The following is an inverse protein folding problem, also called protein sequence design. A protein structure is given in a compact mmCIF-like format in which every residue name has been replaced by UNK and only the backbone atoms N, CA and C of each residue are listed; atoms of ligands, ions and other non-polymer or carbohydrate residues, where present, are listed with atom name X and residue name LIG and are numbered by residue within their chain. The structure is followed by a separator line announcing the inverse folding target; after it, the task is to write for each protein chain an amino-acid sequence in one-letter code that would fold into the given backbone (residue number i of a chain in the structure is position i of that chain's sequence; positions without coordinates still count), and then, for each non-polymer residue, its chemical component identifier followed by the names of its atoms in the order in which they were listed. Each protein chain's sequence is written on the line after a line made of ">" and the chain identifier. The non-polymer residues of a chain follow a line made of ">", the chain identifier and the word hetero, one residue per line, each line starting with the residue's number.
data_IF_231125628528
#
_entry.id   IF_231125628528
#
_cell.length_a   1.000
_cell.length_b   1.000
_cell.length_c   1.000
_cell.angle_alpha   90.00
_cell.angle_beta   90.00
_cell.angle_gamma   90.00
#
_symmetry.space_group_name_H-M   'P 1'
#
loop_
_entity.id
_entity.type
_entity.pdbx_description
1 polymer ?
#
# COMPACT_ATOMS: atom_id res chain seq x y z
N UNK A 1 40.40 13.46 2.45
CA UNK A 1 39.51 13.79 3.62
C UNK A 1 38.21 14.59 3.13
N UNK A 2 37.21 13.72 2.88
CA UNK A 2 35.74 14.31 1.90
C UNK A 2 34.75 13.88 2.87
N UNK A 3 33.87 14.47 3.61
CA UNK A 3 33.61 14.29 4.36
C UNK A 3 31.71 14.61 3.20
N UNK A 4 31.26 13.60 3.77
CA UNK A 4 29.57 13.20 2.82
C UNK A 4 28.46 13.82 4.16
N UNK A 5 28.34 15.27 3.64
CA UNK A 5 26.94 15.38 4.85
C UNK A 5 25.48 14.71 4.85
N UNK A 6 25.90 13.91 5.40
CA UNK A 6 24.01 13.04 5.55
C UNK A 6 23.01 14.23 5.77
N UNK A 7 22.68 14.23 4.73
CA UNK A 7 21.19 15.49 5.03
C UNK A 7 20.08 14.10 6.12
N UNK A 8 19.86 14.85 6.87
CA UNK A 8 19.47 14.84 7.82
C UNK A 8 17.45 15.06 7.23
N UNK A 9 16.95 14.28 6.96
CA UNK A 9 15.88 14.19 6.48
C UNK A 9 14.56 13.71 7.19
N UNK A 10 14.43 14.90 8.64
CA UNK A 10 13.38 14.41 9.33
C UNK A 10 12.11 14.76 8.56
N UNK A 11 11.62 13.44 8.59
CA UNK A 11 9.78 13.51 8.26
C UNK A 11 9.21 13.64 9.61
N UNK A 12 9.58 13.73 10.89
CA UNK A 12 8.60 13.92 12.16
C UNK A 12 8.26 15.58 11.87
N UNK A 13 9.16 16.38 11.49
CA UNK A 13 8.62 18.10 11.90
C UNK A 13 7.56 18.05 10.62
N UNK A 14 7.36 17.99 9.73
CA UNK A 14 6.62 17.84 8.64
C UNK A 14 5.41 17.05 8.97
N UNK A 15 5.11 15.92 9.63
CA UNK A 15 4.11 15.00 9.43
C UNK A 15 2.93 15.62 10.87
N UNK A 16 4.24 16.32 11.61
CA UNK A 16 3.11 16.98 12.97
C UNK A 16 2.12 18.27 12.45
N UNK A 17 2.74 19.29 12.26
CA UNK A 17 1.80 20.08 11.37
C UNK A 17 0.94 19.91 10.38
N UNK A 18 1.18 18.86 9.31
CA UNK A 18 0.01 18.55 8.73
C UNK A 18 -0.98 17.57 9.52
N UNK A 19 -0.58 16.83 10.71
CA UNK A 19 -1.48 16.16 11.29
C UNK A 19 -2.25 17.13 12.33
N UNK A 20 -2.11 18.03 13.05
CA UNK A 20 -3.01 19.10 13.47
C UNK A 20 -3.37 19.61 12.38
N UNK A 21 -3.35 20.13 11.99
CA UNK A 21 -4.07 20.82 10.41
C UNK A 21 -5.21 19.87 10.22
N UNK A 22 -5.12 18.64 9.93
CA UNK A 22 -6.13 17.48 9.30
C UNK A 22 -6.88 17.29 10.38
N UNK A 23 -6.72 17.47 11.97
CA UNK A 23 -7.24 17.32 12.98
C UNK A 23 -8.50 18.71 13.40
N UNK A 24 -7.58 19.44 13.09
CA UNK A 24 -8.93 20.99 13.52
C UNK A 24 -9.42 21.21 12.16
N UNK A 25 -9.52 20.77 11.03
CA UNK A 25 -10.30 20.20 10.01
C UNK A 25 -11.41 19.33 9.98
N UNK A 26 -10.99 18.19 10.60
CA UNK A 26 -12.08 17.24 11.30
C UNK A 26 -12.82 18.23 12.38
N UNK A 27 -12.07 18.02 12.98
CA UNK A 27 -12.97 19.24 14.31
C UNK A 27 -14.05 20.02 13.84
N UNK A 28 -13.87 20.69 12.94
CA UNK A 28 -14.40 21.84 12.49
C UNK A 28 -15.81 21.57 11.86
N UNK A 29 -14.98 20.24 10.74
CA UNK A 29 -16.40 19.64 10.06
C UNK A 29 -17.15 18.81 11.05
N UNK A 30 -16.68 18.45 12.21
CA UNK A 30 -17.77 17.68 12.75
C UNK A 30 -18.69 19.25 13.60
N UNK A 31 -18.19 20.07 14.01
CA UNK A 31 -18.81 20.97 14.39
C UNK A 31 -19.68 21.27 13.60
N UNK A 32 -19.38 21.80 12.39
CA UNK A 32 -20.57 21.99 11.17
C UNK A 32 -21.87 20.88 11.36
N UNK A 33 -21.51 20.20 11.36
CA UNK A 33 -22.01 19.01 11.08
C UNK A 33 -21.61 17.58 10.96
N UNK A 34 -22.66 16.27 11.52
CA UNK A 34 -21.55 15.22 12.02
C UNK A 34 -21.58 14.27 10.56
N UNK A 35 -22.76 14.83 9.42
CA UNK A 35 -22.30 14.10 8.08
C UNK A 35 -21.11 14.42 7.63
N UNK A 36 -20.73 15.45 7.36
CA UNK A 36 -19.74 16.35 6.93
C UNK A 36 -18.69 16.14 7.35
N UNK A 37 -18.04 15.72 8.92
CA UNK A 37 -17.23 15.15 9.54
C UNK A 37 -16.68 13.82 9.32
N UNK A 38 -17.71 12.77 9.35
CA UNK A 38 -18.13 11.40 9.05
C UNK A 38 -17.69 11.25 7.58
N UNK A 39 -18.35 12.22 6.28
CA UNK A 39 -17.45 12.07 4.80
C UNK A 39 -16.20 12.11 4.27
N UNK A 40 -15.77 13.51 5.74
CA UNK A 40 -14.69 13.54 5.64
C UNK A 40 -13.42 12.64 6.29
N UNK A 41 -13.47 12.08 7.54
CA UNK A 41 -13.23 10.74 7.70
C UNK A 41 -12.97 9.68 6.95
N UNK A 42 -13.97 9.39 6.25
CA UNK A 42 -14.10 7.93 5.80
C UNK A 42 -13.40 8.22 5.06
N UNK A 43 -12.75 9.25 4.19
CA UNK A 43 -12.44 9.68 2.83
C UNK A 43 -10.75 9.77 3.40
N UNK A 44 -10.65 9.97 4.40
CA UNK A 44 -9.10 10.29 4.82
C UNK A 44 -8.60 8.82 5.63
N UNK A 45 -9.57 8.19 5.98
CA UNK A 45 -9.05 6.61 6.41
C UNK A 45 -8.96 5.70 5.40
N UNK A 46 -9.66 5.99 4.26
CA UNK A 46 -10.33 4.66 3.26
C UNK A 46 -9.51 5.14 2.09
N UNK A 47 -8.58 5.73 1.48
CA UNK A 47 -8.29 6.44 0.67
C UNK A 47 -6.50 6.43 1.15
N UNK A 48 -6.12 5.22 0.57
CA UNK A 48 -4.48 5.14 0.94
C UNK A 48 -3.80 6.08 -0.43
N UNK A 49 -2.43 6.78 0.32
CA UNK A 49 -1.41 7.55 -0.72
C UNK A 49 -0.86 6.36 -1.63
N UNK A 50 -0.36 6.71 -2.60
CA UNK A 50 0.73 5.88 -3.36
C UNK A 50 1.76 6.78 -3.62
N UNK A 51 3.00 6.20 -3.35
CA UNK A 51 4.42 6.67 -3.35
C UNK A 51 4.90 6.31 -4.44
N UNK A 52 5.65 7.24 -5.33
CA UNK A 52 7.03 6.87 -6.12
C UNK A 52 7.70 5.10 -5.90
N UNK A 53 7.77 4.43 -7.02
CA UNK A 53 8.33 3.52 -6.73
C UNK A 53 9.49 3.57 -6.83
N UNK A 54 10.47 3.62 -6.33
CA UNK A 54 11.89 3.12 -5.90
C UNK A 54 12.81 2.33 -7.25
N UNK A 55 13.62 2.68 -7.96
CA UNK A 55 14.65 1.51 -8.66
C UNK A 55 14.79 0.23 -8.45
N UNK A 56 14.85 0.21 -7.17
CA UNK A 56 15.02 -1.23 -6.28
C UNK A 56 13.96 -2.15 -6.61
N UNK A 57 12.39 -1.62 -6.23
CA UNK A 57 11.13 -2.07 -6.72
C UNK A 57 10.89 -2.65 -8.03
N UNK A 58 11.40 -1.54 -8.80
CA UNK A 58 11.33 -2.25 -10.27
C UNK A 58 11.86 -3.17 -10.75
N UNK A 59 13.31 -2.77 -10.20
CA UNK A 59 14.28 -4.24 -10.73
C UNK A 59 13.65 -5.77 -9.97
N UNK A 60 13.10 -5.28 -8.94
CA UNK A 60 12.68 -6.83 -8.36
C UNK A 60 11.50 -7.39 -8.99
N UNK A 61 10.35 -6.39 -9.47
CA UNK A 61 9.38 -6.83 -10.47
C UNK A 61 9.69 -7.16 -11.97
N UNK A 62 11.02 -7.11 -11.78
CA UNK A 62 11.26 -7.33 -13.37
C UNK A 62 11.62 -8.86 -13.44
N UNK A 63 12.08 -9.32 -12.10
CA UNK A 63 12.19 -10.81 -12.70
C UNK A 63 11.42 -11.26 -11.98
N UNK A 64 9.68 -10.89 -11.70
CA UNK A 64 9.19 -11.69 -11.06
C UNK A 64 8.55 -12.10 -12.89
N UNK A 65 7.12 -13.62 -12.61
CA UNK A 65 6.07 -13.54 -13.56
C UNK A 65 4.79 -12.96 -12.91
N UNK A 66 4.17 -11.75 -13.80
CA UNK A 66 2.61 -10.82 -13.09
C UNK A 66 2.07 -11.48 -13.70
N UNK A 67 1.06 -11.63 -12.58
CA UNK A 67 -0.43 -12.07 -13.00
C UNK A 67 -1.53 -11.37 -12.41
N UNK A 68 -2.87 -11.67 -12.29
CA UNK A 68 -3.84 -11.08 -11.14
C UNK A 68 -4.87 -12.00 -10.55
N UNK A 69 -5.29 -11.71 -9.36
CA UNK A 69 -5.96 -12.57 -8.75
C UNK A 69 -7.47 -11.86 -8.50
N UNK A 70 -8.53 -12.91 -9.03
CA UNK A 70 -9.71 -12.01 -8.61
C UNK A 70 -10.10 -12.42 -7.22
N UNK A 71 -10.81 -11.59 -6.60
CA UNK A 71 -10.92 -11.24 -5.41
C UNK A 71 -12.29 -10.42 -5.23
N UNK A 72 -13.60 -11.37 -4.32
CA UNK A 72 -14.53 -10.84 -3.82
C UNK A 72 -14.53 -10.08 -2.89
N UNK A 73 -15.21 -8.65 -3.18
CA UNK A 73 -15.43 -7.62 -2.20
C UNK A 73 -16.34 -8.30 -1.32
N UNK A 74 -16.53 -8.31 -0.11
CA UNK A 74 -17.11 -8.74 1.13
C UNK A 74 -17.66 -7.58 2.18
N UNK A 75 -17.61 -6.40 1.54
CA UNK A 75 -18.22 -5.17 2.04
C UNK A 75 -19.86 -5.33 1.89
N UNK A 76 -20.72 -5.00 2.94
CA UNK A 76 -22.17 -4.98 3.19
C UNK A 76 -22.39 -4.25 1.61
N UNK A 77 -21.80 -2.96 1.32
CA UNK A 77 -22.13 -1.76 -0.02
C UNK A 77 -21.92 -2.94 -1.18
N UNK A 78 -20.52 -3.17 -1.64
CA UNK A 78 -19.92 -4.33 -2.46
C UNK A 78 -20.17 -5.67 -2.53
N UNK A 79 -21.10 -6.62 -1.59
CA UNK A 79 -21.17 -7.74 -1.57
C UNK A 79 -21.86 -7.92 -3.36
N UNK A 80 -21.12 -9.54 -3.89
CA UNK A 80 -21.05 -10.17 -5.31
C UNK A 80 -20.30 -9.39 -6.25
N UNK A 81 -19.47 -8.42 -5.40
CA UNK A 81 -18.77 -7.44 -6.71
C UNK A 81 -16.71 -8.10 -6.56
N UNK A 82 -16.31 -7.83 -7.93
CA UNK A 82 -15.04 -8.75 -7.87
C UNK A 82 -14.22 -7.58 -8.15
N UNK A 83 -12.94 -7.82 -8.00
CA UNK A 83 -12.06 -7.28 -8.69
C UNK A 83 -10.67 -7.75 -8.81
N UNK A 84 -9.88 -7.73 -9.89
CA UNK A 84 -8.53 -8.08 -10.35
C UNK A 84 -7.71 -6.87 -9.29
N UNK A 85 -6.88 -8.30 -8.29
CA UNK A 85 -5.41 -7.42 -7.88
C UNK A 85 -4.40 -7.80 -8.60
N UNK A 86 -3.31 -6.87 -9.02
CA UNK A 86 -1.96 -7.10 -8.75
C UNK A 86 -1.30 -8.13 -8.30
N UNK A 87 -0.30 -9.11 -8.71
CA UNK A 87 0.20 -9.95 -8.10
C UNK A 87 1.55 -10.60 -9.32
N UNK A 88 2.59 -10.86 -8.36
CA UNK A 88 3.83 -11.50 -8.76
C UNK A 88 4.14 -12.64 -8.39
N UNK A 89 4.89 -13.33 -8.76
CA UNK A 89 5.36 -14.65 -8.72
C UNK A 89 6.88 -14.93 -8.86
N UNK A 90 7.93 -15.34 -7.84
CA UNK A 90 9.21 -15.96 -8.12
C UNK A 90 9.01 -17.24 -7.43
N UNK A 91 10.22 -18.17 -7.93
CA UNK A 91 10.58 -19.78 -7.71
C UNK A 91 9.38 -20.74 -8.27
N UNK A 92 9.98 -21.77 -7.52
CA UNK A 92 9.08 -23.01 -7.36
C UNK A 92 9.17 -23.14 -6.32
N UNK A 93 7.93 -24.14 -5.62
CA UNK A 93 7.83 -24.74 -4.80
C UNK A 93 6.56 -24.77 -3.35
N UNK A 94 7.19 -24.87 -2.38
CA UNK A 94 5.81 -24.57 -1.32
C UNK A 94 5.59 -22.93 -1.01
N UNK A 95 4.64 -22.23 -1.01
CA UNK A 95 4.18 -21.10 -1.13
C UNK A 95 4.32 -20.30 -0.02
N UNK A 96 5.11 -19.10 -0.16
CA UNK A 96 5.57 -17.75 0.74
C UNK A 96 4.25 -16.97 0.37
N UNK A 97 3.40 -16.48 1.07
CA UNK A 97 2.98 -15.42 0.77
C UNK A 97 3.40 -14.02 1.69
N UNK A 98 3.65 -12.89 0.89
CA UNK A 98 3.91 -11.47 1.15
C UNK A 98 3.06 -10.43 1.66
N UNK A 99 2.42 -9.97 2.71
CA UNK A 99 1.35 -9.35 2.57
C UNK A 99 1.97 -8.05 2.91
N UNK A 100 1.57 -6.96 2.14
CA UNK A 100 2.03 -5.26 2.55
C UNK A 100 1.10 -4.80 3.96
N UNK A 101 1.35 -3.89 4.31
CA UNK A 101 0.78 -2.70 5.26
C UNK A 101 -0.18 -1.51 4.51
N UNK A 102 -1.04 -0.85 5.30
CA UNK A 102 -1.22 0.05 4.61
C UNK A 102 -0.72 0.95 3.94
N UNK A 103 -1.16 1.99 3.13
CA UNK A 103 -0.25 2.59 1.81
C UNK A 103 1.07 2.12 1.46
N UNK A 104 1.30 0.44 1.41
CA UNK A 104 2.43 0.02 0.78
C UNK A 104 1.64 -0.59 -0.60
N UNK A 105 2.85 -1.62 -0.76
CA UNK A 105 2.44 -2.70 -2.34
C UNK A 105 3.50 -3.59 -1.63
N UNK A 106 3.32 -4.80 -2.83
CA UNK A 106 4.06 -6.45 -2.64
C UNK A 106 5.44 -6.08 -2.79
N UNK A 107 5.60 -4.98 -3.67
CA UNK A 107 7.30 -5.00 -3.88
C UNK A 107 8.04 -4.47 -3.05
N UNK A 108 7.33 -3.58 -1.93
CA UNK A 108 7.87 -3.25 -1.01
C UNK A 108 8.89 -4.05 0.13
N UNK A 109 8.08 -5.55 0.16
CA UNK A 109 9.05 -6.56 0.46
C UNK A 109 10.08 -7.60 -0.49
N UNK A 110 10.28 -6.70 -1.46
CA UNK A 110 11.49 -7.36 -2.36
C UNK A 110 12.38 -7.96 -1.71
N UNK A 111 13.32 -7.72 -0.58
CA UNK A 111 14.43 -8.09 0.16
C UNK A 111 13.66 -9.63 0.49
N UNK A 112 12.86 -9.48 1.05
CA UNK A 112 12.56 -11.07 1.14
C UNK A 112 12.61 -12.66 -0.03
N UNK A 113 12.34 -11.87 -1.31
CA UNK A 113 12.30 -12.49 -2.70
C UNK A 113 13.32 -13.36 -2.41
N UNK A 114 15.06 -12.83 -2.58
CA UNK A 114 15.70 -13.88 -3.12
C UNK A 114 16.17 -14.56 -2.12
N UNK A 115 16.37 -14.61 -0.48
CA UNK A 115 16.55 -15.78 0.40
C UNK A 115 15.27 -16.38 -0.24
N UNK A 116 13.84 -16.46 0.11
CA UNK A 116 13.12 -17.89 -0.23
C UNK A 116 13.11 -18.49 -1.42
N UNK A 117 13.09 -17.74 -2.53
CA UNK A 117 13.65 -18.16 -3.65
C UNK A 117 14.50 -19.22 -3.63
N UNK A 118 16.09 -18.70 -3.02
CA UNK A 118 17.44 -19.48 -2.48
C UNK A 118 16.76 -20.97 -1.86
N UNK A 119 16.17 -21.10 -1.46
CA UNK A 119 15.70 -21.88 0.16
C UNK A 119 14.59 -23.20 -0.79
N UNK A 120 14.57 -22.82 -2.01
CA UNK A 120 13.61 -23.58 -2.83
C UNK A 120 11.93 -23.34 -2.65
N UNK A 121 11.66 -22.19 -2.20
CA UNK A 121 9.99 -21.76 -2.28
C UNK A 121 9.23 -20.83 -3.57
N UNK A 122 8.63 -20.74 -3.53
CA UNK A 122 7.90 -19.92 -4.79
C UNK A 122 7.30 -18.83 -3.37
N UNK A 123 7.75 -17.55 -3.77
CA UNK A 123 7.33 -16.10 -3.66
C UNK A 123 6.04 -15.75 -4.24
N UNK A 124 4.88 -15.00 -3.46
CA UNK A 124 3.80 -14.64 -4.09
C UNK A 124 4.06 -13.34 -3.38
N UNK A 125 3.51 -12.08 -3.77
CA UNK A 125 3.20 -10.79 -3.61
C UNK A 125 1.90 -10.18 -4.37
N UNK A 126 1.20 -9.47 -3.80
CA UNK A 126 0.36 -9.03 -4.58
C UNK A 126 -0.07 -7.26 -3.88
N UNK A 127 -0.74 -6.58 -4.74
CA UNK A 127 -1.00 -5.26 -4.14
C UNK A 127 -2.84 -5.37 -3.97
N UNK A 128 -2.55 -5.11 -2.35
CA UNK A 128 -4.47 -4.90 -1.92
C UNK A 128 -5.07 -4.13 -2.95
N UNK A 129 -6.48 -3.67 -2.81
CA UNK A 129 -7.37 -3.17 -3.43
C UNK A 129 -7.10 -1.55 -2.97
N UNK A 130 -6.87 -0.99 -3.98
CA UNK A 130 -6.57 0.10 -4.12
C UNK A 130 -4.93 0.57 -3.79
N UNK A 131 -4.28 -0.29 -3.71
CA UNK A 131 -2.92 -0.60 -3.60
C UNK A 131 -2.14 -0.43 -4.67
N UNK A 132 -0.91 -0.28 -4.82
CA UNK A 132 -0.11 -0.10 -5.22
C UNK A 132 -0.58 0.00 -7.04
N UNK A 133 -0.07 -1.27 -8.08
CA UNK A 133 -0.31 -1.70 -9.10
C UNK A 133 -1.97 -2.21 -9.55
N UNK A 134 -2.84 -2.27 -8.05
CA UNK A 134 -4.29 -2.52 -8.21
C UNK A 134 -5.09 -0.98 -8.65
N UNK A 135 -6.08 -1.53 -8.72
CA UNK A 135 -7.24 -0.80 -9.38
C UNK A 135 -7.40 0.35 -7.92
N UNK A 136 -8.02 1.16 -8.40
CA UNK A 136 -9.43 2.01 -7.11
C UNK A 136 -8.23 2.96 -6.48
N UNK A 137 -8.83 4.16 -5.84
CA UNK A 137 -8.24 4.78 -4.95
C UNK A 137 -8.81 5.12 -3.43
N UNK A 138 -9.39 3.71 -2.89
CA UNK A 138 -10.33 3.66 -1.81
C UNK A 138 -10.27 2.16 -1.67
N UNK A 139 -10.54 2.26 -0.15
CA UNK A 139 -11.11 0.95 0.26
C UNK A 139 -12.37 0.87 -0.21
N UNK A 140 -12.83 -0.27 -1.10
CA UNK A 140 -13.84 -0.63 -1.09
C UNK A 140 -14.70 -1.20 0.24
N UNK A 141 -14.98 -0.40 0.91
CA UNK A 141 -16.31 -0.12 2.46
C UNK A 141 -17.49 -0.59 1.67
#
# INVERSE_FOLDING_TARGET
>A
MLSSSSSKNSTIVRSQSALRLTRAALQAAYIVSGDLGTTLAERLFTSPRRHPRPDREKAILATARPFTVDVALRSPRWRGHHIDVAAWRWGHGPTVLLVHGWEGRGSQLGSFVEPLVAAGLSVVAFDAPAHGDSAGNRLYL
#
